data_IF_954297579635
#
_entry.id   IF_954297579635
#
_cell.length_a   1.000
_cell.length_b   1.000
_cell.length_c   1.000
_cell.angle_alpha   90.00
_cell.angle_beta   90.00
_cell.angle_gamma   90.00
#
_symmetry.space_group_name_H-M   'P 1'
#
loop_
_entity.id
_entity.type
_entity.pdbx_description
1 polymer ?
#
# COMPACT_ATOMS: atom_id res chain seq x y z
N UNK A 1 4.04 -9.97 34.68
CA UNK A 1 3.87 -10.70 32.95
C UNK A 1 2.94 -9.44 32.20
N UNK A 2 3.09 -9.47 31.71
CA UNK A 2 2.26 -8.36 30.69
C UNK A 2 0.97 -9.10 30.18
N UNK A 3 -0.23 -9.36 30.77
CA UNK A 3 -0.94 -9.72 30.02
C UNK A 3 -1.28 -9.07 28.25
N UNK A 4 -1.11 -9.96 27.49
CA UNK A 4 -1.80 -9.58 26.18
C UNK A 4 -3.28 -9.31 26.38
N UNK A 5 -3.33 -8.17 25.22
CA UNK A 5 -4.76 -7.91 24.66
C UNK A 5 -5.72 -9.00 23.76
N UNK A 6 -7.23 -9.21 24.36
CA UNK A 6 -7.49 -9.69 23.73
C UNK A 6 -7.60 -9.04 21.92
N UNK A 7 -7.77 -10.44 21.05
CA UNK A 7 -8.23 -10.07 19.58
C UNK A 7 -9.52 -9.14 19.11
N UNK A 8 -10.39 -9.63 19.80
CA UNK A 8 -11.45 -9.44 19.69
C UNK A 8 -12.03 -7.89 20.25
N UNK A 9 -11.01 -7.54 20.93
CA UNK A 9 -10.78 -5.84 21.34
C UNK A 9 -10.36 -5.20 20.14
N UNK A 10 -10.03 -5.19 19.28
CA UNK A 10 -9.83 -4.46 18.69
C UNK A 10 -10.64 -3.99 17.62
N UNK A 11 -11.14 -3.29 16.20
CA UNK A 11 -11.65 -3.02 15.38
C UNK A 11 -11.25 -4.12 14.33
N UNK A 12 -12.42 -4.25 13.61
CA UNK A 12 -12.19 -5.77 12.47
C UNK A 12 -11.35 -5.41 11.85
N UNK A 13 -10.52 -4.70 11.06
CA UNK A 13 -9.68 -4.58 10.44
C UNK A 13 -8.32 -4.86 10.99
N UNK A 14 -7.85 -4.68 12.22
CA UNK A 14 -6.85 -4.54 12.60
C UNK A 14 -7.09 -6.24 13.28
N UNK A 15 -8.26 -6.78 13.46
CA UNK A 15 -8.25 -8.21 13.92
C UNK A 15 -7.95 -9.53 12.66
N UNK A 16 -8.78 -8.71 10.88
CA UNK A 16 -8.23 -9.35 10.05
C UNK A 16 -6.53 -8.88 9.60
N UNK A 17 -6.26 -7.74 10.27
CA UNK A 17 -4.63 -8.06 9.52
C UNK A 17 -4.51 -8.87 10.64
N UNK A 18 -4.13 -8.81 12.36
CA UNK A 18 -3.33 -9.97 12.79
C UNK A 18 -3.74 -11.40 11.69
N UNK A 19 -4.99 -12.34 11.52
CA UNK A 19 -5.38 -12.89 11.00
C UNK A 19 -4.05 -13.27 9.71
N UNK A 20 -4.21 -12.11 8.72
CA UNK A 20 -3.38 -12.27 7.69
C UNK A 20 -1.94 -12.44 8.06
N UNK A 21 -1.67 -11.27 8.86
CA UNK A 21 0.04 -11.89 9.64
C UNK A 21 0.16 -13.53 10.02
N UNK A 22 -1.05 -13.87 10.81
CA UNK A 22 -0.87 -15.22 11.31
C UNK A 22 -0.66 -16.28 10.30
N UNK A 23 -1.32 -16.29 9.33
CA UNK A 23 -1.45 -17.07 7.96
C UNK A 23 -0.37 -16.90 7.20
N UNK A 24 0.48 -15.86 7.06
CA UNK A 24 1.66 -15.69 6.70
C UNK A 24 2.47 -16.02 7.11
N UNK A 25 2.61 -16.36 8.27
CA UNK A 25 4.16 -17.00 9.51
C UNK A 25 4.76 -15.67 9.80
N UNK A 26 4.08 -14.30 9.72
CA UNK A 26 4.78 -13.24 10.59
C UNK A 26 4.45 -13.25 11.69
N UNK A 27 5.37 -12.67 12.39
CA UNK A 27 5.53 -13.02 14.33
C UNK A 27 4.94 -10.97 14.55
N UNK A 28 5.03 -10.52 13.19
CA UNK A 28 5.08 -9.14 14.13
C UNK A 28 4.12 -8.24 13.07
N UNK A 29 3.16 -7.35 13.63
CA UNK A 29 2.15 -6.50 12.67
C UNK A 29 2.70 -4.95 13.71
N UNK A 30 2.38 -4.06 12.61
CA UNK A 30 2.47 -2.41 12.96
C UNK A 30 0.87 -2.00 12.87
N UNK A 31 0.40 -1.53 12.99
CA UNK A 31 -0.66 -0.45 12.91
C UNK A 31 -0.69 0.82 13.90
N UNK A 32 -0.88 1.83 13.21
CA UNK A 32 -0.43 3.07 13.70
C UNK A 32 -1.35 3.50 14.90
N UNK A 33 -2.93 3.35 15.04
CA UNK A 33 -3.36 3.30 15.97
C UNK A 33 -3.64 2.25 17.15
N UNK A 34 -2.54 1.39 17.26
CA UNK A 34 -2.30 0.50 18.26
C UNK A 34 -0.52 0.36 18.78
N UNK A 35 0.50 1.00 18.28
CA UNK A 35 1.93 0.89 17.94
C UNK A 35 2.29 2.53 18.60
N UNK A 36 1.22 3.43 18.39
CA UNK A 36 1.42 4.99 18.76
C UNK A 36 0.67 5.39 19.87
N UNK A 37 1.10 5.68 20.73
CA UNK A 37 0.40 6.36 22.06
C UNK A 37 -0.87 7.93 21.73
N UNK A 38 -1.76 7.39 21.44
CA UNK A 38 -2.73 8.35 20.97
C UNK A 38 -3.07 9.64 21.85
N UNK A 39 -2.70 9.56 22.88
CA UNK A 39 -2.31 10.55 23.87
C UNK A 39 -0.93 11.44 24.42
N UNK A 40 -0.04 10.99 23.30
CA UNK A 40 1.03 11.35 23.31
C UNK A 40 1.70 12.27 22.11
N UNK A 41 1.42 13.80 22.43
CA UNK A 41 2.24 14.51 21.20
C UNK A 41 3.78 14.15 20.71
N UNK A 42 4.82 13.68 21.98
CA UNK A 42 5.75 13.66 22.24
C UNK A 42 5.91 11.98 21.09
N UNK A 43 5.35 10.96 21.60
CA UNK A 43 5.32 9.71 21.37
C UNK A 43 4.36 10.23 19.43
N UNK A 44 3.85 11.04 19.15
CA UNK A 44 2.55 11.09 17.49
C UNK A 44 4.22 11.85 16.52
N UNK A 45 5.32 12.72 17.26
CA UNK A 45 6.22 13.51 16.50
C UNK A 45 7.31 12.57 15.96
N UNK A 46 7.43 11.67 17.63
CA UNK A 46 8.73 10.15 17.27
C UNK A 46 8.26 9.93 16.41
N UNK A 47 7.15 8.94 15.98
CA UNK A 47 6.49 8.09 15.24
C UNK A 47 6.46 8.34 13.93
N UNK A 48 5.51 9.65 13.70
CA UNK A 48 5.37 9.98 12.56
C UNK A 48 6.46 10.28 11.41
N UNK A 49 7.61 10.92 12.21
CA UNK A 49 9.16 11.08 11.81
C UNK A 49 9.49 9.65 11.29
N UNK A 50 9.30 8.66 11.95
CA UNK A 50 9.31 7.04 11.95
C UNK A 50 8.36 6.00 10.87
N UNK A 51 7.08 6.62 10.55
CA UNK A 51 6.43 6.34 9.20
C UNK A 51 7.09 5.40 8.24
N UNK A 52 7.33 6.65 7.72
CA UNK A 52 8.46 6.30 6.68
C UNK A 52 9.31 5.26 6.59
N UNK A 53 10.35 4.98 7.55
CA UNK A 53 11.13 3.83 7.63
C UNK A 53 10.53 2.90 7.96
N UNK A 54 9.34 2.70 8.49
CA UNK A 54 8.45 1.80 8.63
C UNK A 54 7.90 0.70 7.98
N UNK A 55 6.87 1.37 7.05
CA UNK A 55 6.99 1.15 5.45
C UNK A 55 7.80 0.89 4.52
N UNK A 56 9.10 1.89 4.34
CA UNK A 56 10.23 1.45 3.50
C UNK A 56 10.53 0.09 3.95
N UNK A 57 10.53 -0.67 5.57
CA UNK A 57 11.27 -1.81 6.08
C UNK A 57 10.06 -2.63 6.70
N UNK A 58 9.17 -2.68 6.10
CA UNK A 58 8.25 -3.51 5.96
C UNK A 58 8.63 -4.96 5.27
N UNK A 59 8.28 -5.75 5.77
CA UNK A 59 8.22 -7.38 5.06
C UNK A 59 6.92 -7.39 4.05
N UNK A 60 5.64 -6.77 4.17
CA UNK A 60 4.43 -6.47 3.61
C UNK A 60 3.77 -5.83 4.12
N UNK A 61 3.17 -5.14 3.63
CA UNK A 61 1.92 -3.79 3.50
C UNK A 61 1.01 -4.54 3.28
N UNK A 62 -0.03 -4.44 4.10
CA UNK A 62 -1.48 -4.78 4.08
C UNK A 62 -2.16 -3.20 3.51
N UNK A 63 -2.97 -3.52 2.68
CA UNK A 63 -4.00 -2.39 2.26
C UNK A 63 -5.56 -2.42 2.23
N UNK A 64 -6.21 -2.49 3.09
CA UNK A 64 -7.74 -2.65 2.60
C UNK A 64 -8.65 -1.54 2.52
N UNK A 65 -8.25 -1.50 1.13
CA UNK A 65 -8.57 -0.54 -0.03
C UNK A 65 -9.78 -0.15 -0.03
N UNK A 66 -10.93 -1.18 0.03
CA UNK A 66 -12.49 -1.22 0.20
C UNK A 66 -12.98 -0.29 1.36
N UNK A 67 -12.50 -0.89 2.79
CA UNK A 67 -12.79 -0.52 4.21
C UNK A 67 -12.89 1.57 4.60
N UNK A 68 -14.01 1.76 4.47
CA UNK A 68 -14.20 2.96 5.16
C UNK A 68 -13.89 3.15 6.07
N UNK A 69 -13.79 2.40 7.27
CA UNK A 69 -13.69 2.12 8.95
C UNK A 69 -12.90 1.01 8.88
N UNK A 70 -12.37 1.64 10.55
CA UNK A 70 -11.66 0.16 10.90
C UNK A 70 -12.61 -0.93 11.59
N UNK A 71 -13.66 -0.29 11.33
CA UNK A 71 -14.96 -1.62 12.20
C UNK A 71 -15.55 -2.51 10.71
N UNK A 72 -15.11 -2.06 9.83
CA UNK A 72 -15.59 -2.59 8.60
C UNK A 72 -15.03 -4.45 8.60
N UNK A 73 -13.43 -4.13 8.19
CA UNK A 73 -12.39 -5.55 8.20
C UNK A 73 -12.95 -5.37 6.40
N UNK A 74 -11.82 -6.02 6.14
CA UNK A 74 -11.76 -6.63 4.71
C UNK A 74 -11.65 -8.13 4.46
N UNK A 75 -11.31 -8.88 5.21
CA UNK A 75 -11.30 -10.59 4.66
C UNK A 75 -13.09 -10.87 5.04
N UNK A 76 -13.67 -10.44 5.38
CA UNK A 76 -15.13 -10.67 5.02
C UNK A 76 -15.61 -9.91 4.05
N UNK A 77 -15.40 -9.04 3.15
CA UNK A 77 -16.05 -8.30 2.21
C UNK A 77 -16.47 -8.60 1.02
N UNK A 78 -18.01 -8.69 0.75
CA UNK A 78 -18.30 -9.88 -0.69
C UNK A 78 -17.00 -9.92 -1.67
N UNK A 79 -16.00 -10.52 -1.90
CA UNK A 79 -15.30 -10.76 -3.40
C UNK A 79 -16.60 -10.95 -4.36
N UNK A 80 -16.57 -10.24 -5.52
CA UNK A 80 -17.52 -10.62 -6.65
C UNK A 80 -16.71 -11.57 -6.90
N UNK A 81 -15.61 -11.86 -7.08
CA UNK A 81 -14.91 -12.56 -7.54
C UNK A 81 -14.63 -14.37 -6.78
N UNK A 82 -15.24 -14.05 -5.48
CA UNK A 82 -14.83 -15.03 -5.03
C UNK A 82 -16.47 -15.91 -4.74
N UNK A 83 -17.36 -15.15 -5.18
CA UNK A 83 -19.04 -15.10 -4.54
C UNK A 83 -19.31 -16.04 -6.15
N UNK A 84 -18.49 -15.76 -7.30
CA UNK A 84 -19.49 -16.10 -8.38
C UNK A 84 -18.26 -17.60 -8.61
N UNK A 85 -19.16 -18.85 -7.75
CA UNK A 85 -18.80 -20.62 -7.81
C UNK A 85 -17.75 -20.54 -7.01
N UNK A 86 -17.55 -21.74 -6.44
CA UNK A 86 -16.08 -22.45 -6.56
C UNK A 86 -15.81 -22.41 -7.24
N UNK A 87 -14.53 -22.57 -6.92
CA UNK A 87 -13.00 -23.09 -8.31
C UNK A 87 -13.42 -24.11 -8.72
N UNK A 88 -13.40 -24.73 -10.09
CA UNK A 88 -13.53 -25.96 -10.67
C UNK A 88 -12.19 -26.47 -10.24
N UNK A 89 -12.11 -27.99 -9.43
CA UNK A 89 -11.67 -28.25 -9.12
C UNK A 89 -11.30 -29.50 -10.26
N UNK A 90 -10.20 -29.61 -10.42
CA UNK A 90 -9.48 -31.45 -11.61
C UNK A 90 -8.70 -31.55 -10.72
N UNK A 91 -8.43 -33.13 -10.42
CA UNK A 91 -7.40 -33.83 -10.26
C UNK A 91 -5.79 -33.44 -11.84
N UNK A 92 -5.50 -33.21 -10.72
CA UNK A 92 -4.33 -32.94 -11.83
C UNK A 92 -1.98 -33.22 -11.02
N UNK A 93 -1.74 -34.09 -11.85
CA UNK A 93 -0.53 -34.38 -12.14
C UNK A 93 0.73 -33.38 -12.43
N UNK A 94 1.30 -33.20 -11.14
CA UNK A 94 2.82 -32.05 -11.74
C UNK A 94 3.30 -32.71 -13.00
N UNK A 95 4.49 -32.05 -13.47
CA UNK A 95 5.18 -32.64 -13.98
C UNK A 95 6.18 -33.38 -14.03
N UNK A 96 6.23 -33.87 -12.81
CA UNK A 96 7.03 -34.94 -12.15
C UNK A 96 6.09 -36.38 -11.73
N UNK A 97 4.79 -36.39 -12.19
CA UNK A 97 4.01 -37.35 -12.54
C UNK A 97 3.02 -37.25 -10.58
N UNK A 98 3.35 -36.41 -9.76
CA UNK A 98 2.50 -36.35 -8.43
C UNK A 98 1.19 -35.58 -8.38
N UNK A 99 0.33 -36.42 -7.86
CA UNK A 99 -0.39 -36.09 -7.19
C UNK A 99 -0.93 -34.55 -7.00
N UNK A 100 -1.81 -33.53 -7.39
CA UNK A 100 -2.00 -32.51 -7.32
C UNK A 100 -3.50 -32.00 -7.48
N UNK A 101 -4.09 -30.83 -7.90
CA UNK A 101 -5.22 -30.34 -7.69
C UNK A 101 -5.09 -29.13 -8.22
N UNK A 102 -5.83 -28.91 -9.91
CA UNK A 102 -5.36 -27.77 -10.73
C UNK A 102 -7.39 -27.02 -10.08
N UNK A 103 -6.83 -25.75 -9.23
CA UNK A 103 -8.48 -25.29 -9.45
C UNK A 103 -8.25 -24.17 -10.66
N UNK A 104 -9.61 -23.75 -11.05
CA UNK A 104 -9.81 -22.66 -12.04
C UNK A 104 -10.85 -21.87 -11.53
N UNK A 105 -10.73 -20.49 -11.60
CA UNK A 105 -11.81 -19.93 -10.53
C UNK A 105 -12.29 -18.61 -12.25
N UNK A 106 -13.61 -18.01 -12.44
CA UNK A 106 -13.39 -17.67 -13.34
C UNK A 106 -13.43 -15.98 -12.55
N UNK A 107 -13.01 -15.48 -13.24
CA UNK A 107 -12.09 -13.92 -12.99
C UNK A 107 -12.83 -13.06 -13.84
N UNK A 108 -13.77 -12.30 -13.40
CA UNK A 108 -14.56 -10.67 -13.95
C UNK A 108 -13.47 -10.26 -14.92
N UNK A 109 -13.65 -10.43 -16.40
CA UNK A 109 -12.52 -9.78 -16.59
C UNK A 109 -12.97 -8.83 -17.21
N UNK A 110 -13.88 -7.89 -16.36
CA UNK A 110 -14.28 -6.50 -16.48
C UNK A 110 -14.33 -5.81 -15.16
N UNK A 111 -13.82 -4.31 -15.55
CA UNK A 111 -13.78 -3.33 -14.19
C UNK A 111 -13.39 -3.90 -13.26
N UNK A 112 -12.77 -5.02 -13.07
CA UNK A 112 -12.29 -4.68 -11.54
C UNK A 112 -11.01 -4.08 -11.06
N UNK A 113 -9.70 -4.21 -12.05
CA UNK A 113 -8.95 -2.56 -12.10
C UNK A 113 -8.70 -1.56 -13.53
N UNK A 114 -8.19 -0.83 -14.02
CA UNK A 114 -7.91 -0.46 -15.10
C UNK A 114 -6.49 -0.59 -15.18
N UNK A 115 -5.88 -0.85 -16.63
CA UNK A 115 -4.37 -0.84 -17.17
C UNK A 115 -3.30 0.23 -16.67
N UNK A 116 -3.92 1.16 -16.16
CA UNK A 116 -2.74 2.56 -15.98
C UNK A 116 -3.08 2.71 -13.95
N UNK A 117 -2.09 2.80 -13.75
CA UNK A 117 -1.91 3.40 -12.20
C UNK A 117 -2.57 4.53 -12.33
N UNK A 118 -2.78 5.34 -13.04
CA UNK A 118 -3.53 6.46 -12.38
C UNK A 118 -5.30 5.89 -12.65
N UNK A 119 -5.12 5.52 -13.02
CA UNK A 119 -6.81 4.58 -13.10
C UNK A 119 -7.09 4.31 -11.85
N UNK A 120 -6.56 3.55 -11.45
CA UNK A 120 -6.40 2.78 -10.28
C UNK A 120 -6.58 3.58 -8.75
N UNK A 121 -5.86 4.49 -9.37
CA UNK A 121 -5.67 5.89 -8.07
C UNK A 121 -7.43 6.49 -8.20
N UNK A 122 -7.66 7.00 -8.89
CA UNK A 122 -8.99 8.16 -9.51
C UNK A 122 -10.56 7.41 -8.94
N UNK A 123 -11.03 8.22 -8.05
CA UNK A 123 -11.18 7.44 -6.89
C UNK A 123 -11.73 5.95 -7.27
N UNK A 124 -11.33 5.39 -6.93
CA UNK A 124 -11.75 3.49 -6.72
C UNK A 124 -12.10 2.93 -5.37
N UNK A 125 -11.27 3.79 -4.59
CA UNK A 125 -11.25 3.45 -3.01
C UNK A 125 -11.27 4.16 -1.91
N UNK A 126 -11.66 4.16 -0.75
CA UNK A 126 -11.51 4.64 0.03
C UNK A 126 -10.54 4.85 1.05
N UNK A 127 -9.34 3.97 0.72
CA UNK A 127 -8.31 4.03 1.45
C UNK A 127 -7.37 5.45 -0.13
N UNK A 128 -7.37 5.86 -0.72
CA UNK A 128 -7.07 6.34 -1.56
C UNK A 128 -7.39 8.16 -1.23
N UNK A 129 -7.94 8.51 -0.99
CA UNK A 129 -8.83 9.56 -0.59
C UNK A 129 -7.91 10.00 0.69
N UNK A 130 -7.15 9.00 1.55
CA UNK A 130 -6.54 9.28 2.99
C UNK A 130 -5.31 10.63 2.68
N UNK A 131 -4.93 11.45 3.40
CA UNK A 131 -3.58 11.43 2.92
C UNK A 131 -2.14 10.81 3.45
N UNK A 132 -1.95 10.52 4.45
CA UNK A 132 -1.38 9.66 4.94
C UNK A 132 -0.97 8.27 4.52
N UNK A 133 -2.27 7.92 3.43
CA UNK A 133 -1.98 6.57 2.57
C UNK A 133 -0.69 6.62 1.35
N UNK A 134 -1.01 7.84 0.57
CA UNK A 134 0.19 7.83 -0.03
C UNK A 134 1.57 7.63 0.56
N UNK A 135 2.08 7.84 1.32
CA UNK A 135 3.37 7.72 1.85
C UNK A 135 3.40 6.39 2.31
N UNK A 136 2.26 5.75 2.81
CA UNK A 136 2.41 4.12 3.13
C UNK A 136 2.09 3.75 1.51
N UNK A 137 2.12 3.69 0.81
CA UNK A 137 1.26 2.98 -0.76
C UNK A 137 2.87 3.37 -1.25
N UNK A 138 3.42 4.32 -1.48
CA UNK A 138 4.39 4.60 -2.08
C UNK A 138 5.80 4.30 -1.75
N UNK A 139 5.69 4.20 -0.36
CA UNK A 139 7.03 3.67 0.25
C UNK A 139 7.51 2.63 0.67
N UNK A 140 5.92 1.98 0.71
CA UNK A 140 5.92 0.24 0.92
C UNK A 140 7.17 -0.97 -0.16
N UNK A 141 7.89 -1.22 0.17
CA UNK A 141 8.45 -2.40 -0.58
C UNK A 141 7.42 -3.39 -1.21
N UNK A 142 6.32 -3.96 -0.95
CA UNK A 142 5.62 -4.97 -1.27
C UNK A 142 4.26 -4.84 -0.76
N UNK A 143 3.09 -4.46 -1.57
CA UNK A 143 1.91 -4.31 -0.75
C UNK A 143 0.88 -5.21 -1.42
N UNK A 144 -0.11 -5.65 -0.41
CA UNK A 144 -1.06 -6.90 -0.62
C UNK A 144 -2.49 -5.71 -0.61
N UNK A 145 -3.20 -5.61 -1.55
CA UNK A 145 -4.06 -4.70 -1.59
C UNK A 145 -5.44 -5.51 -1.33
N UNK A 146 -5.93 -5.51 -0.71
CA UNK A 146 -7.47 -6.18 -0.51
C UNK A 146 -8.61 -5.12 -1.45
N UNK A 147 -8.94 -5.63 -2.43
CA UNK A 147 -10.03 -4.44 -3.42
C UNK A 147 -11.27 -5.76 -3.24
N UNK A 148 -12.34 -4.83 -3.81
CA UNK A 148 -13.96 -5.52 -3.56
C UNK A 148 -13.46 -6.90 -4.59
N UNK A 149 -12.72 -6.85 -5.77
CA UNK A 149 -12.92 -8.15 -6.15
C UNK A 149 -12.13 -8.96 -6.48
N UNK A 150 -10.56 -8.46 -5.72
CA UNK A 150 -9.47 -9.61 -6.05
C UNK A 150 -8.80 -8.66 -4.95
N UNK A 151 -7.16 -9.75 -4.95
CA UNK A 151 -6.16 -9.12 -4.19
C UNK A 151 -5.36 -8.48 -5.27
N UNK A 152 -4.58 -7.58 -5.31
CA UNK A 152 -4.04 -7.34 -6.18
C UNK A 152 -2.07 -7.20 -5.15
N UNK A 153 -1.35 -7.19 -6.05
CA UNK A 153 0.29 -7.08 -5.83
C UNK A 153 0.63 -6.60 -6.43
N UNK A 154 1.44 -5.66 -5.40
CA UNK A 154 1.97 -4.43 -6.20
C UNK A 154 3.91 -4.49 -5.49
N UNK A 155 4.60 -4.77 -5.96
CA UNK A 155 6.53 -4.45 -5.44
C UNK A 155 6.48 -3.15 -5.73
N UNK A 156 8.07 -3.02 -5.99
CA UNK A 156 9.11 -1.47 -6.39
C UNK A 156 8.99 -2.07 -8.13
N UNK A 157 8.67 -3.11 -8.32
CA UNK A 157 9.52 -3.56 -10.31
C UNK A 157 8.17 -3.80 -10.70
N UNK A 158 6.92 -5.12 -10.12
CA UNK A 158 6.27 -5.78 -10.79
C UNK A 158 4.59 -5.23 -9.71
N UNK A 159 4.17 -5.44 -10.74
CA UNK A 159 2.39 -5.91 -10.48
C UNK A 159 1.83 -7.23 -10.73
N UNK A 160 0.49 -7.61 -10.15
CA UNK A 160 -0.06 -8.98 -10.09
C UNK A 160 -1.38 -8.79 -9.63
N UNK A 161 -2.56 -9.43 -10.08
CA UNK A 161 -4.03 -9.06 -9.45
C UNK A 161 -4.37 -10.94 -9.65
N UNK A 162 -5.68 -10.94 -9.09
CA UNK A 162 -5.67 -13.24 -9.23
C UNK A 162 -5.90 -13.00 -10.22
N UNK A 163 -6.69 -11.94 -11.26
CA UNK A 163 -6.82 -12.24 -12.28
C UNK A 163 -5.79 -12.40 -13.49
N UNK A 164 -3.95 -11.99 -13.23
CA UNK A 164 -3.14 -12.20 -14.28
C UNK A 164 -3.23 -11.16 -15.57
N UNK A 165 -4.11 -10.34 -15.27
CA UNK A 165 -4.18 -9.10 -16.26
C UNK A 165 -2.83 -8.11 -16.40
N UNK A 166 -1.88 -7.75 -16.24
CA UNK A 166 -0.66 -7.58 -15.56
C UNK A 166 0.60 -8.37 -16.02
N UNK A 167 0.38 -9.46 -16.22
CA UNK A 167 1.48 -10.54 -17.20
C UNK A 167 2.09 -9.81 -17.79
N UNK A 168 1.41 -9.08 -18.86
CA UNK A 168 2.20 -8.67 -19.72
C UNK A 168 2.48 -7.09 -19.71
N UNK A 169 1.84 -6.43 -18.84
CA UNK A 169 1.97 -4.68 -18.75
C UNK A 169 3.40 -4.06 -17.42
N UNK A 170 3.76 -4.83 -17.30
CA UNK A 170 4.71 -4.53 -16.38
C UNK A 170 5.89 -4.17 -17.02
N UNK A 171 6.56 -2.89 -17.33
CA UNK A 171 7.64 -2.33 -17.42
C UNK A 171 8.71 -1.06 -16.78
N UNK A 172 7.54 -0.29 -15.81
CA UNK A 172 8.56 0.54 -14.88
C UNK A 172 7.94 0.24 -13.61
N UNK A 173 7.18 -1.00 -13.04
CA UNK A 173 6.67 -1.03 -11.51
C UNK A 173 5.71 -0.06 -11.36
N UNK A 174 5.12 -0.33 -10.33
CA UNK A 174 3.62 -0.26 -10.45
C UNK A 174 3.64 1.35 -9.17
N UNK A 175 5.18 1.29 -8.74
CA UNK A 175 5.16 2.63 -7.64
C UNK A 175 5.31 3.75 -8.41
N UNK A 176 5.06 4.03 -9.99
CA UNK A 176 5.32 4.84 -10.89
C UNK A 176 5.81 6.46 -10.02
N UNK A 177 5.30 6.83 -9.04
CA UNK A 177 5.42 7.99 -8.57
C UNK A 177 6.65 8.14 -7.95
N UNK A 178 6.93 6.68 -7.67
CA UNK A 178 8.34 7.02 -6.93
C UNK A 178 9.83 6.21 -7.31
N UNK A 179 9.04 5.50 -8.84
CA UNK A 179 10.19 4.52 -9.17
C UNK A 179 11.53 5.52 -9.70
N UNK A 180 12.67 4.70 -9.20
CA UNK A 180 13.70 5.35 -9.64
C UNK A 180 14.06 5.10 -11.19
N UNK A 181 13.34 4.12 -11.28
CA UNK A 181 13.76 3.97 -13.17
C UNK A 181 12.94 5.26 -13.73
N UNK A 182 12.06 5.67 -12.67
CA UNK A 182 11.19 6.85 -13.72
C UNK A 182 12.60 8.38 -13.62
N UNK A 183 13.32 8.42 -11.92
CA UNK A 183 13.86 9.50 -11.98
C UNK A 183 15.00 9.61 -12.26
N UNK A 184 15.69 9.26 -13.40
CA UNK A 184 17.02 9.56 -13.94
C UNK A 184 17.21 10.65 -14.60
N UNK A 185 16.52 11.97 -14.46
CA UNK A 185 17.51 12.77 -14.48
C UNK A 185 17.28 13.72 -13.56
N UNK A 186 17.28 15.47 -13.18
CA UNK A 186 17.00 16.37 -12.28
C UNK A 186 15.10 16.51 -12.74
N UNK A 187 15.18 16.69 -13.94
CA UNK A 187 13.76 17.01 -14.81
C UNK A 187 13.11 16.01 -14.77
N UNK A 188 12.98 14.71 -15.38
CA UNK A 188 12.25 13.42 -14.51
C UNK A 188 11.62 13.36 -13.29
N UNK A 189 12.63 13.67 -12.30
CA UNK A 189 12.56 13.69 -10.92
C UNK A 189 11.35 14.60 -10.52
N UNK A 190 11.71 16.10 -10.71
CA UNK A 190 10.76 17.05 -10.71
C UNK A 190 9.67 16.56 -10.89
N UNK A 191 9.32 15.95 -12.47
CA UNK A 191 7.97 16.07 -12.84
C UNK A 191 7.83 14.94 -11.83
N UNK A 192 8.33 14.25 -11.51
CA UNK A 192 7.22 12.98 -10.54
C UNK A 192 7.04 13.58 -9.37
N UNK A 193 7.71 14.32 -8.47
CA UNK A 193 7.31 15.13 -7.83
C UNK A 193 6.28 16.17 -7.64
N UNK A 194 6.11 16.98 -8.60
CA UNK A 194 4.98 17.31 -9.10
C UNK A 194 3.53 16.47 -8.71
N UNK A 195 3.82 15.15 -9.77
CA UNK A 195 2.66 14.43 -10.06
C UNK A 195 2.34 13.76 -8.82
N UNK A 196 3.69 13.33 -7.82
CA UNK A 196 2.84 13.24 -6.17
C UNK A 196 2.46 14.68 -5.63
N UNK A 197 2.60 15.88 -5.56
CA UNK A 197 2.36 16.61 -5.01
C UNK A 197 0.53 16.72 -5.10
N UNK A 198 0.54 17.03 -6.82
CA UNK A 198 -0.81 16.89 -6.96
C UNK A 198 -1.44 15.73 -6.81
N UNK A 199 -1.07 14.90 -6.64
CA UNK A 199 -2.28 13.61 -6.41
C UNK A 199 -2.19 13.54 -4.68
N UNK A 200 -1.22 14.25 -3.33
CA UNK A 200 -1.47 14.50 -2.39
C UNK A 200 -2.40 15.57 -2.20
N UNK A 201 -2.47 16.58 -3.30
CA UNK A 201 -2.99 17.79 -3.07
C UNK A 201 -4.76 17.76 -3.20
N UNK A 202 -5.30 16.70 -3.73
CA UNK A 202 -6.60 16.07 -3.78
C UNK A 202 -7.38 15.50 -2.35
N UNK A 203 -6.32 14.78 -1.26
CA UNK A 203 -6.07 13.54 -0.57
C UNK A 203 -6.91 14.62 0.91
N UNK A 204 -7.34 13.87 1.77
CA UNK A 204 -8.21 14.43 2.71
C UNK A 204 -7.28 14.06 4.48
N UNK A 205 -6.80 14.86 5.13
CA UNK A 205 -6.08 14.50 6.23
C UNK A 205 -7.47 14.80 7.05
N UNK A 206 -7.28 14.16 8.46
CA UNK A 206 -8.19 14.34 9.69
C UNK A 206 -7.64 16.03 10.05
N UNK A 207 -6.27 15.76 10.60
CA UNK A 207 -5.77 17.12 10.99
C UNK A 207 -5.14 17.88 9.96
N UNK A 208 -4.91 18.76 9.83
CA UNK A 208 -4.26 20.15 8.79
C UNK A 208 -2.69 20.13 8.81
N UNK A 209 -2.47 19.64 10.12
CA UNK A 209 -1.28 19.81 10.76
C UNK A 209 -0.29 18.41 10.23
N UNK A 210 -0.68 17.78 10.17
CA UNK A 210 -0.48 16.61 9.45
C UNK A 210 -0.25 16.69 7.90
N UNK A 211 -0.33 17.15 7.49
CA UNK A 211 0.18 18.25 5.80
C UNK A 211 1.36 17.69 5.97
N UNK A 212 2.38 18.27 6.44
CA UNK A 212 3.98 18.51 5.76
C UNK A 212 4.40 16.78 6.35
N UNK A 213 4.16 16.22 8.18
CA UNK A 213 4.65 15.06 8.54
C UNK A 213 4.16 14.01 7.09
N UNK A 214 2.98 13.78 6.78
CA UNK A 214 2.69 13.11 5.42
C UNK A 214 3.37 13.01 4.50
N UNK A 215 3.72 13.82 3.95
CA UNK A 215 4.93 13.93 2.72
C UNK A 215 6.32 14.10 2.91
N UNK A 216 6.68 13.99 4.46
CA UNK A 216 8.11 14.24 4.43
C UNK A 216 8.70 12.96 4.08
N UNK A 217 8.26 12.29 4.56
CA UNK A 217 9.07 10.57 3.88
C UNK A 217 8.96 10.53 2.66
N UNK A 218 8.09 11.14 1.83
CA UNK A 218 8.52 10.96 0.43
C UNK A 218 8.91 12.15 -0.02
N UNK A 219 9.05 13.11 0.54
CA UNK A 219 10.37 14.19 0.25
C UNK A 219 11.56 14.10 0.23
N UNK A 220 11.77 13.08 1.78
CA UNK A 220 13.18 12.58 1.53
C UNK A 220 13.94 11.77 0.71
N UNK A 221 13.09 10.83 0.06
CA UNK A 221 13.33 9.76 -0.31
C UNK A 221 13.30 10.45 -2.03
N UNK A 222 12.74 11.42 -2.79
CA UNK A 222 12.84 12.22 -3.39
C UNK A 222 14.10 12.56 -3.62
N UNK A 223 14.79 13.62 -2.33
CA UNK A 223 16.07 14.23 -2.14
C UNK A 223 16.75 13.39 -2.31
N UNK A 224 17.03 12.21 -1.77
CA UNK A 224 17.65 11.02 -1.76
C UNK A 224 18.41 10.67 -3.28
N UNK A 225 17.44 10.38 -3.83
CA UNK A 225 17.74 10.26 -5.15
C UNK A 225 18.02 10.93 -6.50
N UNK A 226 17.59 12.45 -6.19
CA UNK A 226 17.93 13.76 -7.44
C UNK A 226 19.13 14.08 -6.65
N UNK A 227 20.00 13.71 -5.35
CA UNK A 227 20.76 14.75 -5.03
C UNK A 227 21.26 16.29 -5.32
N UNK A 228 19.73 16.83 -5.47
CA UNK A 228 19.20 18.34 -5.54
C UNK A 228 19.51 18.72 -4.31
N UNK A 229 20.47 19.90 -3.99
CA UNK A 229 19.93 20.99 -2.84
C UNK A 229 19.17 21.80 -2.79
N UNK A 230 18.75 21.83 -1.64
CA UNK A 230 17.17 22.26 -1.17
C UNK A 230 17.51 23.54 -1.01
N UNK A 231 15.47 23.76 -1.02
CA UNK A 231 15.28 25.50 -0.79
C UNK A 231 16.39 26.12 0.20
N UNK A 232 16.30 25.44 1.27
CA UNK A 232 17.44 25.20 2.55
C UNK A 232 18.66 26.02 1.96
N UNK A 233 19.07 25.69 0.77
CA UNK A 233 20.53 25.47 0.67
C UNK A 233 20.61 26.61 -0.08
N UNK A 234 19.81 27.27 -0.71
CA UNK A 234 19.55 28.93 -1.37
C UNK A 234 19.09 29.78 -0.59
N UNK A 235 18.84 29.54 0.90
CA UNK A 235 19.55 30.72 1.97
C UNK A 235 20.55 30.82 2.51
N UNK A 236 21.46 30.09 2.23
CA UNK A 236 22.66 30.10 2.43
C UNK A 236 23.62 30.93 1.48
N UNK A 237 23.75 31.60 0.06
CA UNK A 237 24.11 31.50 -0.27
C UNK A 237 24.09 33.38 -0.61
N UNK A 238 23.08 33.56 -0.06
CA UNK A 238 23.05 35.35 -0.32
C UNK A 238 24.03 36.20 1.13
N UNK A 239 25.15 35.95 0.90
CA UNK A 239 25.94 37.06 1.98
C UNK A 239 27.24 37.31 1.42
#
# INVERSE_FOLDING_TARGET
MVTGVQVSAFPQTVQDAIEVTRRLNLRYLWVDAVCIIQDSQSDWEAESARMASVYQNAHLTIAAATSHSASEGFLRQRHIAADQRQPLRIDWRTDQGQPSILAARIVPGIETHTLSMDGDRKPAFPLNVRGWTLQEELLSRRTVTYTQNELWWTCQSQRDCECHAFDNVTHDGPKSLLSPVLMTSPGAAFSQWRDIISEFSVRQLSFGLDKLPALSGIASVVQGKTRTPTLLDYGRTIS
#
